data_IF_354071715772
#
_entry.id   IF_354071715772
#
_cell.length_a   1.000
_cell.length_b   1.000
_cell.length_c   1.000
_cell.angle_alpha   90.00
_cell.angle_beta   90.00
_cell.angle_gamma   90.00
#
_symmetry.space_group_name_H-M   'P 1'
#
loop_
_entity.id
_entity.type
_entity.pdbx_description
1 polymer ?
#
# COMPACT_ATOMS: atom_id res chain seq x y z
N UNK A 1 -18.50 12.05 -23.97
CA UNK A 1 -17.65 13.34 -23.98
C UNK A 1 -16.59 12.68 -22.17
N UNK A 2 -15.39 12.86 -22.87
CA UNK A 2 -14.40 12.36 -21.61
C UNK A 2 -14.56 13.32 -20.05
N UNK A 3 -15.46 14.48 -20.11
CA UNK A 3 -15.45 15.03 -18.77
C UNK A 3 -16.77 14.43 -17.92
N UNK A 4 -17.30 13.34 -18.98
CA UNK A 4 -18.57 13.04 -17.85
C UNK A 4 -17.95 10.93 -16.97
N UNK A 5 -17.27 11.53 -15.93
CA UNK A 5 -17.18 10.27 -15.38
C UNK A 5 -18.18 9.70 -14.97
N UNK A 6 -18.76 8.56 -14.64
CA UNK A 6 -19.70 7.37 -14.18
C UNK A 6 -19.44 7.13 -12.48
N UNK A 7 -18.54 8.02 -12.08
CA UNK A 7 -18.20 7.58 -10.94
C UNK A 7 -17.67 9.14 -10.44
N UNK A 8 -17.62 9.40 -9.25
CA UNK A 8 -16.85 10.45 -8.64
C UNK A 8 -16.16 10.47 -6.77
N UNK A 9 -15.17 11.03 -6.74
CA UNK A 9 -14.42 10.93 -5.41
C UNK A 9 -15.40 11.94 -4.56
N UNK A 10 -15.27 11.32 -3.46
CA UNK A 10 -16.30 12.07 -2.47
C UNK A 10 -15.13 12.14 -1.02
N UNK A 11 -16.15 12.72 0.10
CA UNK A 11 -14.83 12.75 1.61
C UNK A 11 -13.78 13.06 1.60
N UNK A 12 -13.71 14.33 1.20
CA UNK A 12 -12.29 15.37 1.09
C UNK A 12 -12.15 15.65 2.74
N UNK A 13 -12.83 15.27 4.07
CA UNK A 13 -12.90 15.75 5.53
C UNK A 13 -11.06 15.37 5.85
N UNK A 14 -10.84 14.35 5.59
CA UNK A 14 -9.70 14.29 6.02
C UNK A 14 -8.49 14.45 4.37
N UNK A 15 -8.73 15.25 3.58
CA UNK A 15 -7.48 16.16 2.45
C UNK A 15 -6.84 17.33 3.15
N UNK A 16 -5.57 17.04 2.85
CA UNK A 16 -4.65 18.77 3.13
C UNK A 16 -3.83 19.33 2.26
N UNK A 17 -3.81 19.87 1.95
CA UNK A 17 -2.37 20.39 1.23
C UNK A 17 -0.81 19.95 1.65
N UNK A 18 -0.53 19.14 1.02
CA UNK A 18 1.18 18.68 0.96
C UNK A 18 1.91 19.27 2.20
N UNK A 19 2.45 21.07 2.05
CA UNK A 19 2.85 21.49 3.38
C UNK A 19 1.79 21.91 4.83
N UNK A 20 0.72 21.80 4.40
CA UNK A 20 -0.43 21.44 5.88
C UNK A 20 -0.85 20.29 6.27
N UNK A 21 0.49 19.64 6.44
CA UNK A 21 0.40 17.98 7.36
C UNK A 21 -0.16 18.28 8.53
N UNK A 22 -1.25 17.86 9.01
CA UNK A 22 -1.93 17.89 10.54
C UNK A 22 -1.67 16.44 11.25
N UNK A 23 -1.57 15.69 10.47
CA UNK A 23 -1.89 13.99 11.00
C UNK A 23 -0.97 12.83 10.11
N UNK A 24 -0.68 12.50 11.32
CA UNK A 24 0.36 11.00 11.57
C UNK A 24 -0.42 10.09 11.13
N UNK A 25 -1.34 9.46 11.80
CA UNK A 25 -2.68 8.51 11.48
C UNK A 25 -3.46 8.61 10.35
N UNK A 26 -3.47 8.38 9.19
CA UNK A 26 -4.14 8.77 8.27
C UNK A 26 -4.87 7.62 7.33
N UNK A 27 -5.62 7.96 6.03
CA UNK A 27 -6.20 6.72 5.31
C UNK A 27 -6.92 5.66 5.74
N UNK A 28 -8.13 4.78 5.49
CA UNK A 28 -8.84 3.81 6.50
C UNK A 28 -7.52 2.46 5.77
N UNK A 29 -7.39 1.52 6.78
CA UNK A 29 -6.67 0.75 7.08
C UNK A 29 -5.90 -0.12 5.79
N UNK A 30 -6.90 -0.73 5.40
CA UNK A 30 -7.03 -1.60 3.93
C UNK A 30 -6.01 -1.02 3.06
N UNK A 31 -6.74 0.43 2.99
CA UNK A 31 -6.26 1.07 1.78
C UNK A 31 -4.25 1.73 2.22
N UNK A 32 -4.06 1.89 3.59
CA UNK A 32 -2.85 3.04 3.61
C UNK A 32 -1.52 2.50 3.62
N UNK A 33 -0.82 3.56 2.90
CA UNK A 33 0.50 3.15 2.45
C UNK A 33 1.26 2.73 3.84
N UNK A 34 2.78 2.28 3.18
CA UNK A 34 3.66 1.56 4.32
C UNK A 34 4.36 2.82 4.69
N UNK A 35 4.64 4.01 4.20
CA UNK A 35 5.33 5.04 4.35
C UNK A 35 4.38 5.76 5.83
N UNK A 36 2.95 6.03 5.87
CA UNK A 36 2.35 6.24 6.90
C UNK A 36 2.39 5.26 7.54
N UNK A 37 2.16 3.92 7.50
CA UNK A 37 2.10 2.82 8.93
C UNK A 37 3.69 2.91 9.60
N UNK A 38 4.80 3.65 8.59
CA UNK A 38 6.21 3.39 9.55
C UNK A 38 6.59 4.77 10.19
N UNK A 39 5.59 5.58 9.54
CA UNK A 39 5.88 7.17 10.02
C UNK A 39 7.04 7.77 9.49
N UNK A 40 7.19 7.66 8.24
CA UNK A 40 7.92 8.35 7.16
C UNK A 40 7.11 9.41 6.75
N UNK A 41 8.02 10.77 6.37
CA UNK A 41 7.01 11.73 5.83
C UNK A 41 6.48 11.00 4.13
N UNK A 42 5.32 11.39 4.49
CA UNK A 42 3.97 11.13 3.65
C UNK A 42 3.71 12.01 2.26
N UNK A 43 3.33 11.60 0.87
CA UNK A 43 2.55 12.94 0.13
C UNK A 43 1.62 12.32 -0.73
N UNK A 44 1.17 13.12 -1.61
CA UNK A 44 0.20 12.35 -3.15
C UNK A 44 0.42 11.11 -3.51
N UNK A 45 1.88 10.59 -3.01
CA UNK A 45 1.92 8.99 -3.60
C UNK A 45 1.13 8.22 -2.81
N UNK A 46 0.46 8.79 -1.32
CA UNK A 46 -0.72 7.33 -0.52
C UNK A 46 -1.63 7.40 -1.02
N UNK A 47 -2.22 8.51 -2.20
CA UNK A 47 -3.42 8.07 -2.87
C UNK A 47 -2.89 6.59 -4.56
N UNK A 48 -1.88 6.92 -4.80
CA UNK A 48 -1.73 5.67 -5.92
C UNK A 48 -1.34 4.75 -4.99
N UNK A 49 -0.94 4.40 -3.68
CA UNK A 49 -1.03 3.31 -3.06
C UNK A 49 -2.30 2.76 -2.47
N UNK A 50 -3.43 3.57 -2.05
CA UNK A 50 -4.73 3.38 -1.81
C UNK A 50 -5.27 2.96 -3.28
N UNK A 51 -5.39 3.62 -4.36
CA UNK A 51 -5.67 3.49 -5.69
C UNK A 51 -4.96 1.70 -6.02
N UNK A 52 -4.35 1.39 -5.66
CA UNK A 52 -3.65 -0.07 -5.97
C UNK A 52 -4.44 -1.20 -5.33
N UNK A 53 -4.75 -0.59 -3.84
CA UNK A 53 -5.52 -1.30 -2.97
C UNK A 53 -6.68 -1.59 -3.58
N UNK A 54 -7.55 -0.79 -3.83
CA UNK A 54 -8.94 -0.36 -4.24
C UNK A 54 -8.84 -1.40 -5.79
N UNK A 55 -8.18 -0.93 -6.96
CA UNK A 55 -8.44 -1.84 -7.67
C UNK A 55 -8.29 -3.35 -7.62
N UNK A 56 -7.50 -3.66 -7.04
CA UNK A 56 -6.77 -5.25 -6.73
C UNK A 56 -8.72 -5.70 -6.28
N UNK A 57 -9.21 -5.17 -4.82
CA UNK A 57 -10.25 -5.29 -4.12
C UNK A 57 -11.55 -5.47 -5.11
N UNK A 58 -11.60 -4.36 -5.77
CA UNK A 58 -12.89 -4.51 -7.10
C UNK A 58 -12.48 -5.46 -7.60
N UNK A 59 -11.25 -5.79 -8.75
CA UNK A 59 -11.11 -7.05 -8.89
C UNK A 59 -11.30 -8.30 -8.38
N UNK A 60 -10.93 -8.56 -7.23
CA UNK A 60 -11.10 -10.08 -6.20
C UNK A 60 -12.40 -9.53 -5.48
N UNK A 61 -12.55 -8.62 -5.21
CA UNK A 61 -13.94 -8.94 -4.12
C UNK A 61 -13.59 -8.68 -2.70
N UNK A 62 -12.17 -8.63 -2.65
CA UNK A 62 -11.74 -8.83 -1.26
C UNK A 62 -10.44 -7.50 -0.99
N UNK A 63 -10.46 -7.26 0.17
CA UNK A 63 -9.30 -6.28 0.43
C UNK A 63 -7.38 -6.89 -0.22
N UNK A 64 -6.46 -6.48 -0.36
CA UNK A 64 -4.99 -6.99 -1.19
C UNK A 64 -4.92 -7.41 0.26
N UNK A 65 -4.62 -6.50 1.05
CA UNK A 65 -4.06 -6.61 2.47
C UNK A 65 -5.35 -6.28 3.88
N UNK A 66 -5.57 -6.86 4.56
CA UNK A 66 -6.53 -7.02 5.25
C UNK A 66 -6.15 -7.49 6.65
N UNK A 67 -5.55 -6.68 7.02
CA UNK A 67 -4.88 -6.34 8.67
C UNK A 67 -5.63 -5.92 9.38
N UNK A 68 -5.60 -7.06 10.77
CA UNK A 68 -6.87 -6.49 12.04
C UNK A 68 -6.04 -4.98 12.42
N UNK A 69 -4.74 -4.50 12.66
CA UNK A 69 -4.43 -3.87 13.05
C UNK A 69 -2.67 -3.21 11.99
N UNK A 70 -2.33 -2.36 12.84
CA UNK A 70 -0.96 -1.82 12.26
C UNK A 70 -0.17 -2.93 11.34
N UNK A 71 0.12 -3.51 12.80
CA UNK A 71 1.57 -4.84 12.33
C UNK A 71 0.60 -5.70 11.56
N UNK A 72 -0.05 -6.04 11.71
CA UNK A 72 -1.01 -7.29 10.79
C UNK A 72 -0.69 -6.60 9.59
N UNK A 73 -1.01 -5.04 9.49
CA UNK A 73 -1.12 -4.74 7.95
C UNK A 73 0.30 -4.88 7.36
N UNK A 74 0.94 -4.44 7.87
CA UNK A 74 2.84 -4.07 7.57
C UNK A 74 3.23 -5.53 7.32
N UNK A 75 2.32 -6.53 7.48
CA UNK A 75 3.01 -7.83 7.62
C UNK A 75 1.88 -8.61 6.47
N UNK A 76 1.11 -8.35 6.26
CA UNK A 76 0.02 -8.21 4.92
C UNK A 76 0.73 -7.97 3.57
N UNK A 77 1.22 -6.58 4.03
CA UNK A 77 2.12 -5.95 2.68
C UNK A 77 3.37 -7.05 2.33
N UNK A 78 4.34 -7.00 3.41
CA UNK A 78 5.57 -7.94 3.28
C UNK A 78 5.41 -9.17 2.86
N UNK A 79 3.85 -9.88 2.91
CA UNK A 79 4.02 -11.46 2.52
C UNK A 79 3.73 -11.71 1.17
N UNK A 80 2.98 -10.45 0.44
CA UNK A 80 3.18 -10.21 -0.99
C UNK A 80 4.16 -9.29 -1.70
N UNK A 81 4.29 -8.04 -0.98
CA UNK A 81 5.78 -7.40 -1.36
C UNK A 81 7.52 -7.51 -1.35
N UNK A 82 7.40 -9.15 -0.14
CA UNK A 82 8.66 -9.16 0.50
C UNK A 82 9.09 -7.77 1.46
N UNK A 83 10.45 -7.85 1.43
CA UNK A 83 10.84 -6.72 3.07
C UNK A 83 11.29 -5.80 2.03
N UNK A 84 11.16 -4.14 2.77
CA UNK A 84 11.31 -3.57 2.04
C UNK A 84 13.05 -2.96 2.39
N UNK A 85 13.77 -2.41 1.24
CA UNK A 85 14.92 -2.04 1.22
C UNK A 85 15.25 -1.34 2.95
N UNK A 86 16.85 -1.83 3.30
CA UNK A 86 17.18 -1.01 4.09
C UNK A 86 17.22 -0.01 4.59
N UNK A 87 17.40 0.96 3.84
CA UNK A 87 17.44 2.18 3.67
C UNK A 87 16.09 2.85 3.76
N UNK A 88 14.44 2.67 3.70
CA UNK A 88 13.12 2.58 3.90
C UNK A 88 13.32 2.71 5.01
N UNK A 89 13.63 1.10 6.01
CA UNK A 89 13.37 0.93 7.55
C UNK A 89 14.12 1.69 8.21
N UNK A 90 15.57 2.01 7.63
CA UNK A 90 16.40 3.33 8.34
C UNK A 90 15.65 4.98 8.37
N UNK A 91 14.80 5.17 7.47
CA UNK A 91 13.81 6.54 7.53
C UNK A 91 13.03 6.40 8.11
N UNK A 92 12.43 5.33 8.63
CA UNK A 92 11.41 5.17 9.10
C UNK A 92 11.30 5.67 10.76
N UNK A 93 10.46 6.47 11.01
CA UNK A 93 10.63 6.70 13.03
C UNK A 93 10.24 5.24 13.65
N UNK A 94 8.89 5.02 13.14
CA UNK A 94 8.36 3.81 13.70
C UNK A 94 8.93 2.50 13.69
N UNK A 95 10.30 2.32 12.85
CA UNK A 95 11.11 1.11 12.41
C UNK A 95 10.73 0.18 14.11
N UNK A 96 10.77 0.45 15.07
CA UNK A 96 11.17 -0.47 16.39
C UNK A 96 10.09 -0.84 16.48
N UNK A 97 8.79 -1.06 15.92
CA UNK A 97 7.26 -1.42 15.92
C UNK A 97 7.23 -2.46 15.43
N UNK A 98 7.84 -2.51 14.31
CA UNK A 98 7.82 -3.82 13.33
C UNK A 98 9.13 -4.37 13.10
N UNK A 99 10.02 -3.85 13.02
CA UNK A 99 11.81 -4.41 12.67
C UNK A 99 12.28 -4.54 14.31
N UNK A 100 13.38 -5.61 14.09
CA UNK A 100 14.34 -5.74 15.66
C UNK A 100 15.37 -5.05 15.07
N UNK A 101 16.46 -4.67 16.12
CA UNK A 101 17.27 -4.46 15.96
C UNK A 101 18.34 -5.18 14.94
N UNK A 102 18.60 -6.27 14.14
CA UNK A 102 18.64 -6.69 13.44
C UNK A 102 17.96 -5.96 11.74
N UNK A 103 17.16 -5.72 11.69
CA UNK A 103 16.18 -5.08 10.53
C UNK A 103 15.10 -6.11 10.45
N UNK A 104 14.99 -7.49 11.09
CA UNK A 104 14.18 -8.47 10.72
C UNK A 104 12.97 -8.02 11.23
N UNK A 105 11.75 -8.46 10.85
CA UNK A 105 9.82 -8.00 10.91
C UNK A 105 10.13 -9.13 12.41
N UNK A 106 9.34 -7.98 12.98
CA UNK A 106 9.19 -8.73 14.21
C UNK A 106 7.71 -10.14 13.91
N UNK A 107 7.69 -10.90 14.49
CA UNK A 107 6.69 -11.34 14.28
C UNK A 107 5.23 -11.80 15.11
N UNK A 108 4.26 -11.87 14.03
CA UNK A 108 2.71 -11.21 14.22
C UNK A 108 1.61 -12.10 14.35
N UNK A 109 0.70 -12.44 14.91
CA UNK A 109 0.65 -13.82 14.99
C UNK A 109 -1.01 -12.73 14.73
N UNK A 110 -2.26 -12.97 14.07
CA UNK A 110 -3.29 -12.43 14.34
C UNK A 110 -4.91 -13.20 14.94
N UNK A 111 -5.39 -12.67 15.22
CA UNK A 111 -6.65 -13.12 16.00
C UNK A 111 -7.21 -14.79 15.50
N UNK A 112 -7.01 -15.58 14.29
CA UNK A 112 -6.75 -16.66 13.87
C UNK A 112 -5.63 -17.39 13.90
N UNK A 113 -4.71 -17.02 14.69
CA UNK A 113 -3.54 -18.03 15.07
C UNK A 113 -2.26 -18.00 14.12
N UNK A 114 -3.04 -17.15 12.81
CA UNK A 114 -1.57 -17.45 11.39
C UNK A 114 -0.89 -16.89 11.95
N UNK A 115 0.43 -16.99 11.53
CA UNK A 115 1.39 -15.97 11.47
C UNK A 115 1.92 -15.72 10.05
N UNK A 116 2.61 -14.73 9.22
CA UNK A 116 2.71 -14.16 8.22
C UNK A 116 3.99 -14.17 7.95
N UNK A 117 4.47 -14.29 6.49
CA UNK A 117 5.85 -14.51 6.51
C UNK A 117 6.43 -13.91 5.03
N UNK A 118 7.46 -12.64 5.11
CA UNK A 118 7.37 -11.94 4.06
C UNK A 118 7.73 -12.99 2.58
N UNK A 119 7.31 -12.70 1.80
CA UNK A 119 7.52 -13.19 -0.25
C UNK A 119 6.71 -14.21 0.06
N UNK A 120 5.76 -14.78 0.72
CA UNK A 120 5.55 -16.33 0.78
C UNK A 120 4.70 -16.10 -0.21
N UNK A 121 4.18 -15.25 -1.27
CA UNK A 121 2.89 -14.67 -2.12
C UNK A 121 3.34 -13.94 -2.83
N UNK A 122 3.02 -13.84 -4.21
CA UNK A 122 2.80 -13.36 -5.30
C UNK A 122 1.49 -11.75 -5.28
N UNK A 123 1.98 -11.27 -6.04
CA UNK A 123 1.11 -10.18 -6.62
C UNK A 123 0.38 -10.58 -7.55
N UNK A 124 0.40 -11.47 -8.78
CA UNK A 124 -0.46 -12.10 -9.63
C UNK A 124 -1.08 -13.27 -9.08
N UNK A 125 -0.47 -13.90 -7.80
CA UNK A 125 -1.25 -14.78 -7.42
C UNK A 125 -2.16 -14.75 -6.24
N UNK A 126 -2.31 -13.39 -5.62
CA UNK A 126 -3.00 -12.82 -4.72
C UNK A 126 -4.40 -12.27 -5.57
N UNK A 127 -3.85 -11.52 -6.65
CA UNK A 127 -4.94 -10.89 -8.00
C UNK A 127 -5.53 -12.05 -8.82
N UNK A 128 -5.24 -13.28 -8.43
CA UNK A 128 -5.77 -14.07 -9.45
C UNK A 128 -5.59 -13.81 -10.45
N UNK A 129 -5.20 -12.97 -11.41
CA UNK A 129 -5.37 -12.20 -12.73
C UNK A 129 -4.10 -12.43 -13.44
N UNK A 130 -4.28 -13.01 -14.45
CA UNK A 130 -3.11 -13.62 -16.13
C UNK A 130 -2.80 -12.40 -16.97
N UNK A 131 -3.70 -11.44 -16.46
CA UNK A 131 -3.62 -10.28 -17.48
C UNK A 131 -2.51 -9.41 -16.64
N UNK A 132 -1.22 -9.19 -17.58
CA UNK A 132 0.39 -8.84 -17.38
C UNK A 132 0.40 -7.53 -17.04
N UNK A 133 -0.96 -7.14 -18.05
CA UNK A 133 -0.71 -4.91 -18.14
C UNK A 133 -1.59 -4.93 -16.68
N UNK A 134 -2.60 -5.39 -16.50
CA UNK A 134 -3.54 -5.50 -14.99
C UNK A 134 -2.89 -5.68 -13.89
N UNK A 135 -1.75 -6.50 -14.03
CA UNK A 135 -0.53 -6.96 -12.82
C UNK A 135 0.44 -6.25 -12.71
N UNK A 136 0.91 -5.45 -13.74
CA UNK A 136 2.10 -4.99 -13.81
C UNK A 136 1.31 -3.04 -13.16
N UNK A 137 0.32 -2.72 -13.63
CA UNK A 137 -0.12 -1.11 -13.24
C UNK A 137 -0.37 -1.46 -12.02
N UNK A 138 -0.94 -2.28 -11.05
CA UNK A 138 -1.46 -2.20 -9.92
C UNK A 138 0.32 -2.83 -9.04
N UNK A 139 1.18 -3.58 -9.65
CA UNK A 139 2.69 -3.68 -9.14
C UNK A 139 2.97 -2.53 -9.03
N UNK A 140 3.18 -1.49 -10.31
CA UNK A 140 3.29 -0.50 -9.83
C UNK A 140 2.90 1.17 -9.05
N UNK A 141 1.53 0.56 -9.32
CA UNK A 141 1.30 1.41 -7.58
C UNK A 141 1.45 0.71 -6.39
N UNK A 142 1.36 -0.60 -6.31
CA UNK A 142 2.02 -0.74 -4.90
C UNK A 142 3.08 -0.83 -4.27
N UNK A 143 4.57 0.23 -5.23
CA UNK A 143 5.74 0.34 -4.91
C UNK A 143 6.00 0.48 -3.46
N UNK A 144 6.91 0.33 -2.52
CA UNK A 144 7.39 0.76 -1.51
C UNK A 144 8.23 2.12 -1.05
N UNK A 145 9.14 2.39 -2.27
CA UNK A 145 9.50 3.32 -2.17
C UNK A 145 8.62 4.48 -2.58
N UNK A 146 7.72 5.52 -1.82
CA UNK A 146 6.80 6.33 -2.81
C UNK A 146 7.15 7.42 -3.52
N UNK A 147 8.76 7.34 -3.71
CA UNK A 147 9.23 8.56 -4.76
C UNK A 147 9.41 7.92 -6.20
N UNK A 148 9.72 5.97 -6.17
CA UNK A 148 9.20 5.25 -7.16
C UNK A 148 7.79 4.91 -7.58
N UNK A 149 6.90 5.38 -7.00
CA UNK A 149 5.49 4.70 -7.13
C UNK A 149 5.08 5.27 -8.42
N UNK A 150 4.36 4.70 -9.49
CA UNK A 150 3.48 5.18 -10.27
C UNK A 150 2.79 6.87 -9.91
N UNK A 151 2.99 7.77 -10.58
CA UNK A 151 2.10 8.93 -10.51
C UNK A 151 1.05 8.83 -11.36
N UNK A 152 0.01 9.79 -10.46
CA UNK A 152 -1.65 9.62 -11.41
C UNK A 152 -1.30 9.86 -13.60
N UNK A 153 -0.30 10.82 -13.85
CA UNK A 153 -0.18 11.46 -15.45
C UNK A 153 0.62 9.99 -16.14
N UNK A 154 1.28 9.39 -15.19
CA UNK A 154 1.95 8.48 -16.16
C UNK A 154 0.63 7.21 -16.05
N UNK A 155 0.36 6.94 -14.86
CA UNK A 155 -0.93 5.77 -14.96
C UNK A 155 -1.95 5.61 -15.96
N UNK A 156 -2.29 7.39 -16.24
CA UNK A 156 -3.02 7.41 -17.57
C UNK A 156 -2.59 7.23 -18.91
N UNK A 157 -1.42 7.15 -18.84
CA UNK A 157 -0.62 6.42 -19.93
C UNK A 157 0.22 4.84 -20.15
N UNK A 158 -0.65 4.30 -18.82
CA UNK A 158 -0.16 2.97 -19.02
C UNK A 158 -1.03 2.09 -19.53
N UNK A 159 -0.24 0.81 -20.45
CA UNK A 159 -1.37 0.28 -21.59
C UNK A 159 -1.88 -0.67 -20.94
N UNK A 160 -2.20 -0.46 -20.00
CA UNK A 160 -3.63 -1.43 -19.22
C UNK A 160 -4.71 -0.15 -19.12
N UNK A 161 -4.35 1.30 -19.41
CA UNK A 161 -5.53 2.33 -19.39
C UNK A 161 -5.81 2.93 -20.83
#
# INVERSE_FOLDING_TARGET
>A
HPAKSGIKVIDFGSSCFEHEKVYTYIQSRFYRSPEVILGMNYHTAIDMWSLGCILAELYTGYPIFPGENEQEQLSCIMEVLGLPDKDLINRSSRKRLFFDSTGAPRPVVNSKGRRRRPATKTLAGVLKCDDELFVDFVSKCLVWDPERRLKPQPALRHPFI
#
